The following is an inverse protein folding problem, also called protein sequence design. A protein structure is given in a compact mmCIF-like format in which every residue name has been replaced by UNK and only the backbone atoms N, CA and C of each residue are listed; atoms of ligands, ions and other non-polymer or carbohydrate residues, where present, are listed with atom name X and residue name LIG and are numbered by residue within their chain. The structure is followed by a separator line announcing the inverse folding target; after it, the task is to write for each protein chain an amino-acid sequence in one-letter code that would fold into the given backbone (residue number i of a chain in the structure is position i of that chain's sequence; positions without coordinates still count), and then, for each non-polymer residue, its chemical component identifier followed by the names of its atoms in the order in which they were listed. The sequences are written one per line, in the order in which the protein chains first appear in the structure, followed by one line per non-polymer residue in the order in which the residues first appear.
data_IF_546389783145
#
_entry.id   IF_546389783145
#
_cell.length_a   1.000
_cell.length_b   1.000
_cell.length_c   1.000
_cell.angle_alpha   90.00
_cell.angle_beta   90.00
_cell.angle_gamma   90.00
#
_symmetry.space_group_name_H-M   'P 1'
#
loop_
_entity.id
_entity.type
_entity.pdbx_description
1 polymer ?
#
# COMPACT_ATOMS: atom_id res chain seq x y z
N UNK A 1 -2.36 7.32 24.23
CA UNK A 1 -2.70 7.75 23.00
C UNK A 1 -1.92 7.37 21.96
N UNK A 2 -2.24 6.43 20.81
CA UNK A 2 -1.64 5.85 19.82
C UNK A 2 -1.73 6.34 18.54
N UNK A 3 -0.61 7.12 18.09
CA UNK A 3 -1.00 8.10 16.83
C UNK A 3 -1.43 7.24 16.20
N UNK A 4 -2.45 7.62 15.54
CA UNK A 4 -3.58 6.71 14.68
C UNK A 4 -3.45 7.50 12.59
N UNK A 5 -2.55 7.77 12.81
CA UNK A 5 -2.03 8.67 11.70
C UNK A 5 -0.99 7.34 10.07
N UNK A 6 -0.49 6.28 10.87
CA UNK A 6 0.60 5.37 9.77
C UNK A 6 -0.42 4.42 9.11
N UNK A 7 -1.14 4.56 9.15
CA UNK A 7 -1.40 3.36 8.42
C UNK A 7 -2.15 3.81 7.08
N UNK A 8 -1.98 3.05 6.41
CA UNK A 8 -2.00 2.88 4.88
C UNK A 8 -2.95 2.10 4.87
N UNK A 9 -3.67 3.16 3.57
CA UNK A 9 -4.62 1.83 3.05
C UNK A 9 -4.89 1.58 1.49
N UNK A 10 -4.10 2.50 0.85
CA UNK A 10 -3.60 2.43 -0.53
C UNK A 10 -2.31 2.17 -0.92
N UNK A 11 -2.22 1.21 -1.66
CA UNK A 11 -0.50 1.31 -2.61
C UNK A 11 -1.00 1.40 -3.91
N UNK A 12 0.25 2.39 -4.24
CA UNK A 12 0.29 2.16 -5.69
C UNK A 12 0.95 1.19 -6.64
N UNK A 13 0.19 0.44 -7.17
CA UNK A 13 0.64 -0.77 -8.26
C UNK A 13 1.09 -0.64 -9.75
N UNK A 14 1.09 0.55 -10.13
CA UNK A 14 1.69 1.08 -11.46
C UNK A 14 3.05 0.40 -11.01
N UNK A 15 3.54 -0.52 -12.58
CA UNK A 15 4.73 -1.02 -12.61
C UNK A 15 5.60 0.50 -13.48
N UNK A 16 5.46 1.44 -13.72
CA UNK A 16 6.09 2.27 -13.92
C UNK A 16 6.58 3.14 -12.45
N UNK A 17 5.84 3.10 -11.53
CA UNK A 17 6.02 3.69 -10.12
C UNK A 17 7.04 2.51 -9.64
N UNK A 18 7.34 1.13 -9.30
CA UNK A 18 7.77 0.07 -8.47
C UNK A 18 9.48 0.45 -8.78
N UNK A 19 9.86 1.43 -7.71
CA UNK A 19 11.77 2.13 -8.12
C UNK A 19 11.90 1.40 -6.82
N UNK A 20 13.18 1.01 -7.21
CA UNK A 20 13.92 0.30 -6.11
C UNK A 20 14.15 0.91 -4.96
N UNK A 21 14.44 2.72 -5.42
CA UNK A 21 14.70 3.49 -3.98
C UNK A 21 13.44 4.41 -3.68
N UNK A 22 12.53 3.78 -2.40
CA UNK A 22 11.69 4.03 -1.83
C UNK A 22 11.59 5.29 -1.60
N UNK A 23 10.85 6.42 -1.90
CA UNK A 23 10.65 7.24 -1.41
C UNK A 23 9.83 7.64 -0.23
N UNK A 24 9.67 8.53 1.20
CA UNK A 24 8.56 8.80 1.59
C UNK A 24 7.27 9.40 0.74
N UNK A 25 6.61 9.56 0.09
CA UNK A 25 5.42 9.83 -0.54
C UNK A 25 4.29 9.32 -0.10
N UNK A 26 3.98 10.06 0.95
CA UNK A 26 2.55 10.26 1.67
C UNK A 26 1.49 10.61 1.14
N UNK A 27 0.40 10.10 0.17
CA UNK A 27 -0.46 10.68 -0.24
C UNK A 27 -1.90 10.59 0.35
N UNK A 28 -2.93 11.33 -0.18
CA UNK A 28 -4.62 10.85 0.43
C UNK A 28 -4.73 10.47 -0.74
N UNK A 29 -5.69 9.36 -0.68
CA UNK A 29 -6.84 9.02 -1.61
C UNK A 29 -8.29 8.33 -0.91
N UNK A 30 -9.11 8.91 -1.69
CA UNK A 30 -10.11 8.74 -0.72
C UNK A 30 -10.72 8.93 0.39
N UNK A 31 -10.00 9.85 1.29
CA UNK A 31 -9.65 10.37 2.12
C UNK A 31 -9.21 9.73 3.02
N UNK A 32 -7.84 8.54 2.91
CA UNK A 32 -7.33 7.52 3.72
C UNK A 32 -6.41 7.92 2.81
N UNK A 33 -5.27 7.59 3.87
CA UNK A 33 -3.74 7.59 3.06
C UNK A 33 -3.45 6.23 1.92
N UNK A 34 -2.62 7.16 1.13
CA UNK A 34 -2.08 6.51 0.63
C UNK A 34 -0.46 6.10 0.02
N UNK A 35 0.75 4.86 -0.58
CA UNK A 35 1.27 5.32 -0.59
C UNK A 35 1.89 5.00 -2.11
N UNK A 36 3.10 5.77 -2.24
CA UNK A 36 3.62 6.27 -3.42
C UNK A 36 4.81 5.39 -3.60
N UNK A 37 5.42 4.71 -3.91
CA UNK A 37 6.76 4.40 -3.97
C UNK A 37 7.63 5.44 -4.38
N UNK A 38 7.36 5.37 -5.74
CA UNK A 38 8.30 6.73 -6.60
C UNK A 38 8.15 8.22 -6.27
N UNK A 39 7.00 8.72 -5.25
CA UNK A 39 6.64 10.03 -5.26
C UNK A 39 6.44 10.75 -6.49
N UNK A 40 5.35 10.09 -7.58
CA UNK A 40 5.50 10.58 -8.61
C UNK A 40 3.64 11.35 -8.77
N UNK A 41 3.55 12.40 -9.59
CA UNK A 41 2.17 13.26 -8.82
C UNK A 41 1.33 12.81 -10.03
N UNK A 42 1.31 12.08 -10.60
CA UNK A 42 0.30 11.92 -11.61
C UNK A 42 0.07 10.26 -11.96
N UNK A 43 -1.03 9.56 -12.38
CA UNK A 43 -1.01 8.57 -12.94
C UNK A 43 -1.19 7.16 -11.95
N UNK A 44 -1.29 7.26 -10.55
CA UNK A 44 -1.63 6.31 -9.87
C UNK A 44 -2.04 4.95 -10.14
N UNK A 45 -1.79 3.81 -9.65
CA UNK A 45 -2.84 2.86 -10.06
C UNK A 45 -3.34 2.59 -8.25
N UNK A 46 -4.08 2.84 -7.47
CA UNK A 46 -4.12 2.30 -6.02
C UNK A 46 -5.16 1.44 -6.01
N UNK A 47 -4.57 0.60 -5.01
CA UNK A 47 -5.34 -0.91 -4.92
C UNK A 47 -5.24 -0.95 -3.05
N UNK A 48 -6.22 -1.56 -2.75
CA UNK A 48 -6.70 -1.43 -1.14
C UNK A 48 -5.45 -2.23 -0.46
N UNK A 49 -4.42 -1.83 0.47
CA UNK A 49 -4.01 -2.59 1.51
C UNK A 49 -3.86 -2.86 2.43
N UNK A 50 -5.37 -3.35 3.12
CA UNK A 50 -5.76 -3.32 4.17
C UNK A 50 -5.05 -2.86 5.40
N UNK A 51 -4.83 -1.80 5.83
CA UNK A 51 -4.50 -0.28 6.73
C UNK A 51 -3.21 -0.96 7.15
N UNK A 52 -2.32 -1.34 6.30
CA UNK A 52 -0.95 -1.27 6.66
C UNK A 52 0.18 -0.12 7.63
N UNK A 53 0.86 -0.60 8.40
CA UNK A 53 1.73 0.76 8.72
C UNK A 53 2.83 0.85 7.44
N UNK A 54 3.44 2.17 7.61
CA UNK A 54 4.25 2.43 5.99
C UNK A 54 5.43 1.84 5.94
N UNK A 55 5.96 1.24 7.56
CA UNK A 55 7.16 0.67 7.51
C UNK A 55 7.07 -0.92 7.15
N UNK A 56 6.18 -1.41 7.45
CA UNK A 56 5.44 -2.66 7.01
C UNK A 56 5.95 -2.90 5.82
N UNK A 57 4.94 -1.90 4.85
CA UNK A 57 4.70 -1.68 3.75
C UNK A 57 5.88 -1.49 3.10
N UNK A 58 7.00 -0.63 3.20
CA UNK A 58 7.99 -0.37 2.48
C UNK A 58 9.02 -1.69 2.99
N UNK A 59 9.03 -2.37 3.75
CA UNK A 59 9.97 -3.92 3.85
C UNK A 59 9.37 -4.50 3.19
N UNK A 60 8.09 -4.65 2.88
CA UNK A 60 7.20 -5.71 1.68
C UNK A 60 7.91 -5.46 0.68
N UNK A 61 7.25 -4.13 -0.26
CA UNK A 61 7.76 -3.58 -1.39
C UNK A 61 8.97 -3.66 -1.94
N UNK A 62 10.39 -3.77 -0.84
CA UNK A 62 11.67 -4.23 -1.28
C UNK A 62 11.54 -5.50 -1.38
N UNK A 63 11.11 -6.31 -0.91
CA UNK A 63 10.37 -7.86 -0.83
C UNK A 63 10.00 -8.21 -2.22
N UNK A 64 8.55 -7.10 -2.52
CA UNK A 64 7.54 -8.25 -3.71
C UNK A 64 7.52 -6.95 -4.22
N UNK A 65 6.61 -7.29 -4.98
CA UNK A 65 6.20 -6.43 -6.13
C UNK A 65 4.77 -5.75 -5.23
N UNK A 66 4.46 -4.47 -5.40
CA UNK A 66 3.22 -3.72 -4.80
C UNK A 66 1.61 -4.50 -5.32
N UNK A 67 1.70 -5.23 -6.23
CA UNK A 67 0.46 -5.43 -7.01
C UNK A 67 0.04 -7.14 -5.50
N UNK A 68 1.35 -7.87 -5.24
CA UNK A 68 1.31 -8.74 -4.70
C UNK A 68 0.53 -8.96 -3.22
N UNK A 69 1.33 -7.00 -2.44
CA UNK A 69 1.09 -6.55 -1.36
C UNK A 69 -0.90 -6.48 -1.15
N UNK A 70 -1.26 -5.63 -2.31
CA UNK A 70 -2.45 -5.32 -2.27
C UNK A 70 -3.33 -6.68 -2.26
N UNK A 71 -2.84 -7.65 -3.54
CA UNK A 71 -3.72 -8.89 -3.48
C UNK A 71 -3.68 -9.76 -1.88
N UNK A 72 -3.44 -9.51 -0.96
CA UNK A 72 -2.77 -10.39 -0.07
C UNK A 72 -4.32 -9.73 1.15
N UNK A 73 -4.10 -8.19 0.92
CA UNK A 73 -5.11 -7.46 1.87
C UNK A 73 -6.74 -7.52 1.32
N UNK A 74 -6.79 -7.52 -0.28
CA UNK A 74 -8.05 -7.86 -1.02
C UNK A 74 -8.68 -9.01 -0.85
N UNK A 75 -7.92 -9.92 0.27
CA UNK A 75 -8.79 -11.20 0.59
C UNK A 75 -9.35 -11.06 1.67
N UNK A 76 -10.85 -11.25 1.29
CA UNK A 76 -11.90 -10.76 2.41
C UNK A 76 -11.39 -11.66 3.75
N UNK A 77 -11.93 -10.98 4.87
CA UNK A 77 -11.99 -11.38 5.93
C UNK A 77 -12.79 -12.47 5.75
N UNK A 78 -12.91 -13.59 5.38
CA UNK A 78 -13.70 -14.82 5.13
C UNK A 78 -14.27 -14.78 6.78
N UNK A 79 -15.66 -14.59 7.30
CA UNK A 79 -15.98 -15.00 8.44
C UNK A 79 -16.20 -16.63 8.66
N UNK A 80 -15.56 -17.69 7.64
CA UNK A 80 -15.72 -18.88 7.77
C UNK A 80 -14.95 -19.45 6.64
N UNK A 81 -14.11 -20.33 6.91
CA UNK A 81 -13.73 -21.90 5.94
C UNK A 81 -13.03 -21.68 4.92
N UNK A 82 -12.12 -22.36 4.69
CA UNK A 82 -10.89 -22.96 4.23
C UNK A 82 -11.13 -23.43 3.01
N UNK A 83 -10.60 -23.92 1.85
CA UNK A 83 -10.69 -24.69 0.49
C UNK A 83 -10.83 -26.20 1.01
#
# INVERSE_FOLDING_TARGET
MSTMTDQIDFVCVRPDHQVSTLVEALTIHDEQWAYCPSAQSDGHEWLPCGGMRVEDLRRLLQQFPATRIARSAEAPAWPNGLP
#
